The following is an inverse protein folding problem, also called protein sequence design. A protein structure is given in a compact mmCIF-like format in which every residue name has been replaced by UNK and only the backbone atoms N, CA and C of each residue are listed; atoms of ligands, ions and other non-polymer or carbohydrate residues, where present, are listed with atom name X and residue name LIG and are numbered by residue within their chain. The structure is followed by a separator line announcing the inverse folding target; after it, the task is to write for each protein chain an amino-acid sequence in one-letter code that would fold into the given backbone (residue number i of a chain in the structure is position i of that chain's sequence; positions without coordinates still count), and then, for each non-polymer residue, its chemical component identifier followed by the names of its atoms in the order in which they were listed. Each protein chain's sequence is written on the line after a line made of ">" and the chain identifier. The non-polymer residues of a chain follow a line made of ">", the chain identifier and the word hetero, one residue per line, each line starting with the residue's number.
data_IF_391193980727
#
_entry.id   IF_391193980727
#
_cell.length_a   1.000
_cell.length_b   1.000
_cell.length_c   1.000
_cell.angle_alpha   90.00
_cell.angle_beta   90.00
_cell.angle_gamma   90.00
#
_symmetry.space_group_name_H-M   'P 1'
#
loop_
_entity.id
_entity.type
_entity.pdbx_description
1 polymer ?
#
# COMPACT_ATOMS: atom_id res chain seq x y z
N UNK A 1 12.72 -25.62 -27.61
CA UNK A 1 12.34 -24.26 -27.11
C UNK A 1 12.78 -23.67 -28.47
N UNK A 2 11.87 -22.28 -28.78
CA UNK A 2 12.30 -21.56 -29.67
C UNK A 2 13.22 -20.06 -29.12
N UNK A 3 14.06 -20.04 -30.19
CA UNK A 3 15.20 -18.72 -29.28
C UNK A 3 14.06 -17.37 -29.53
N UNK A 4 14.78 -16.68 -28.28
CA UNK A 4 13.82 -15.78 -27.59
C UNK A 4 13.44 -14.84 -28.86
N UNK A 5 14.17 -14.45 -29.68
CA UNK A 5 14.34 -13.35 -31.07
C UNK A 5 12.57 -13.73 -31.58
N UNK A 6 12.85 -15.46 -31.57
CA UNK A 6 11.78 -15.72 -32.38
C UNK A 6 10.15 -15.79 -31.72
N UNK A 7 10.24 -16.35 -30.36
CA UNK A 7 9.26 -16.10 -29.50
C UNK A 7 8.58 -14.39 -29.46
N UNK A 8 9.83 -13.55 -29.24
CA UNK A 8 9.25 -11.83 -29.36
C UNK A 8 8.66 -12.01 -30.49
N UNK A 9 9.06 -12.46 -31.88
CA UNK A 9 7.70 -11.98 -32.95
C UNK A 9 7.03 -12.65 -32.75
N UNK A 10 6.95 -13.96 -31.99
CA UNK A 10 5.15 -14.39 -32.20
C UNK A 10 4.63 -13.78 -31.65
N UNK A 11 4.49 -13.38 -30.55
CA UNK A 11 4.22 -12.48 -29.20
C UNK A 11 4.07 -10.84 -30.24
N UNK A 12 4.43 -10.30 -30.73
CA UNK A 12 4.19 -9.24 -31.36
C UNK A 12 2.82 -9.39 -32.54
N UNK A 13 3.05 -10.48 -33.29
CA UNK A 13 2.44 -10.64 -34.48
C UNK A 13 0.41 -11.01 -33.64
N UNK A 14 0.57 -12.11 -32.44
CA UNK A 14 -0.65 -12.20 -31.54
C UNK A 14 -0.98 -10.95 -31.10
N UNK A 15 -0.49 -10.08 -29.92
CA UNK A 15 -0.89 -9.01 -29.65
C UNK A 15 -1.25 -7.72 -30.93
N UNK A 16 -0.98 -7.48 -32.14
CA UNK A 16 -1.67 -6.89 -32.97
C UNK A 16 -2.31 -7.72 -33.14
N UNK A 17 -2.87 -8.68 -33.16
CA UNK A 17 -4.36 -9.36 -33.19
C UNK A 17 -4.98 -9.42 -32.41
N UNK A 18 -4.88 -9.23 -31.11
CA UNK A 18 -5.62 -9.59 -29.81
C UNK A 18 -7.13 -8.91 -29.77
N UNK A 19 -8.53 -9.53 -29.64
CA UNK A 19 -9.20 -8.66 -29.43
C UNK A 19 -9.73 -7.56 -28.78
N UNK A 20 -10.06 -6.50 -28.70
CA UNK A 20 -10.85 -5.61 -27.91
C UNK A 20 -11.20 -6.57 -26.80
N UNK A 21 -11.42 -7.44 -26.44
CA UNK A 21 -12.08 -7.99 -25.57
C UNK A 21 -10.82 -8.22 -24.47
N UNK A 22 -9.23 -8.65 -25.07
CA UNK A 22 -8.85 -9.10 -24.09
C UNK A 22 -8.36 -8.32 -22.58
N UNK A 23 -8.45 -8.80 -21.98
CA UNK A 23 -8.47 -8.09 -20.51
C UNK A 23 -7.04 -7.48 -20.28
N UNK A 24 -6.28 -8.06 -20.81
CA UNK A 24 -4.93 -7.09 -20.53
C UNK A 24 -5.05 -5.84 -21.78
N UNK A 25 -5.47 -6.08 -23.07
CA UNK A 25 -6.20 -4.93 -23.67
C UNK A 25 -6.50 -3.44 -23.71
N UNK A 26 -7.84 -4.23 -22.43
CA UNK A 26 -8.95 -3.49 -22.23
C UNK A 26 -8.31 -2.33 -20.60
N UNK A 27 -6.59 -3.07 -19.93
CA UNK A 27 -6.21 -2.40 -18.85
C UNK A 27 -5.55 -1.12 -19.39
N UNK A 28 -5.47 -0.08 -19.07
CA UNK A 28 -4.45 1.03 -19.64
C UNK A 28 -3.33 1.28 -18.42
N UNK A 29 -3.30 0.32 -16.96
CA UNK A 29 -2.29 0.56 -16.25
C UNK A 29 -1.50 -0.34 -16.11
N UNK A 30 -1.40 -1.60 -17.13
CA UNK A 30 -0.51 -2.37 -17.16
C UNK A 30 0.14 -2.49 -18.80
N UNK A 31 1.28 -1.55 -18.82
CA UNK A 31 1.60 -1.06 -20.17
C UNK A 31 3.22 -1.64 -21.01
N UNK A 32 3.70 -1.97 -19.56
CA UNK A 32 5.25 -2.74 -20.44
C UNK A 32 5.56 -3.35 -21.59
N UNK A 33 4.34 -4.66 -22.02
CA UNK A 33 4.87 -5.35 -23.66
C UNK A 33 4.43 -3.78 -24.66
N UNK A 34 4.02 -2.73 -24.24
CA UNK A 34 3.63 -1.28 -25.42
C UNK A 34 5.29 -0.77 -25.60
N UNK A 35 5.21 -0.52 -24.00
CA UNK A 35 6.54 1.10 -24.32
C UNK A 35 7.76 0.87 -23.45
N UNK A 36 8.06 -1.01 -23.05
CA UNK A 36 8.93 -1.27 -23.13
C UNK A 36 9.79 -2.53 -24.24
N UNK A 37 9.34 -2.10 -25.30
CA UNK A 37 9.41 -2.70 -26.86
C UNK A 37 9.92 -3.93 -26.50
N UNK A 38 10.69 -4.88 -27.09
CA UNK A 38 10.92 -6.22 -27.25
C UNK A 38 11.43 -6.53 -25.64
N UNK A 39 12.28 -6.03 -24.70
CA UNK A 39 12.13 -6.40 -23.54
C UNK A 39 11.31 -6.61 -22.47
N UNK A 40 10.10 -5.40 -22.80
CA UNK A 40 9.43 -5.25 -21.54
C UNK A 40 8.06 -6.34 -22.00
N UNK A 41 8.01 -6.71 -23.69
CA UNK A 41 6.98 -7.48 -23.79
C UNK A 41 7.29 -8.87 -23.44
N UNK A 42 8.88 -9.30 -23.48
CA UNK A 42 9.78 -10.63 -23.57
C UNK A 42 9.06 -10.36 -22.02
N UNK A 43 9.60 -10.03 -20.69
CA UNK A 43 9.46 -9.52 -19.61
C UNK A 43 7.99 -9.98 -19.06
N UNK A 44 7.01 -9.27 -19.60
CA UNK A 44 5.66 -9.24 -18.94
C UNK A 44 5.01 -10.37 -19.45
N UNK A 45 5.21 -11.06 -20.74
CA UNK A 45 4.39 -12.31 -21.62
C UNK A 45 5.28 -12.89 -21.35
N UNK A 46 6.40 -13.26 -21.76
CA UNK A 46 7.17 -14.60 -22.20
C UNK A 46 8.47 -14.79 -20.80
N UNK A 47 8.49 -14.26 -19.81
CA UNK A 47 9.25 -14.55 -19.14
C UNK A 47 9.04 -16.18 -18.30
N UNK A 48 10.02 -16.96 -18.46
CA UNK A 48 9.99 -18.26 -18.34
C UNK A 48 10.49 -19.00 -16.80
N UNK A 49 10.73 -18.09 -15.63
CA UNK A 49 10.85 -18.17 -14.52
C UNK A 49 9.47 -17.47 -13.82
N UNK A 50 9.20 -16.39 -13.87
CA UNK A 50 8.05 -15.62 -13.56
C UNK A 50 6.54 -15.69 -13.57
N UNK A 51 6.17 -16.26 -12.50
CA UNK A 51 4.75 -16.77 -12.56
C UNK A 51 3.51 -15.78 -11.96
N UNK A 52 2.42 -15.24 -13.18
CA UNK A 52 1.63 -14.29 -11.68
C UNK A 52 0.89 -15.12 -11.28
N UNK A 53 0.84 -14.55 -9.74
CA UNK A 53 0.04 -15.04 -8.57
C UNK A 53 -1.33 -13.61 -8.68
N UNK A 54 -2.01 -14.39 -8.53
CA UNK A 54 -3.39 -13.85 -7.66
C UNK A 54 -2.99 -13.76 -6.40
N UNK A 55 -4.08 -12.53 -5.53
CA UNK A 55 -3.69 -12.78 -4.07
C UNK A 55 -3.81 -14.16 -3.24
N UNK A 56 -5.41 -14.59 -3.95
CA UNK A 56 -4.93 -15.71 -2.88
C UNK A 56 -3.84 -17.08 -3.38
N UNK A 57 -3.21 -17.33 -4.44
CA UNK A 57 -2.31 -17.73 -5.38
C UNK A 57 -1.23 -18.10 -4.26
N UNK A 58 -0.80 -16.51 -4.32
CA UNK A 58 0.64 -15.85 -3.46
C UNK A 58 -0.04 -16.32 -2.44
N UNK A 59 -0.57 -16.39 -1.98
CA UNK A 59 -1.11 -16.37 -0.05
C UNK A 59 -0.80 -18.44 0.37
N UNK A 60 -1.05 -18.95 -0.80
CA UNK A 60 -1.13 -20.67 -1.01
C UNK A 60 0.26 -20.52 -1.09
N UNK A 61 1.16 -20.09 -2.37
CA UNK A 61 2.25 -20.15 -1.89
C UNK A 61 3.66 -20.16 -0.72
N UNK A 62 2.93 -18.68 -0.05
CA UNK A 62 3.67 -18.61 0.88
C UNK A 62 3.19 -19.21 2.59
N UNK A 63 2.15 -19.80 1.95
CA UNK A 63 1.77 -20.63 3.51
C UNK A 63 2.49 -22.44 3.28
N UNK A 64 2.58 -22.83 1.78
CA UNK A 64 3.08 -24.04 1.51
C UNK A 64 4.35 -23.64 2.23
N UNK A 65 5.17 -22.62 1.54
CA UNK A 65 6.80 -22.30 2.45
C UNK A 65 6.41 -22.74 4.05
N UNK A 66 5.44 -22.57 4.58
CA UNK A 66 5.41 -22.54 6.16
C UNK A 66 5.79 -21.42 6.45
N UNK A 67 5.49 -20.10 5.95
CA UNK A 67 5.28 -18.92 6.04
C UNK A 67 3.96 -18.05 6.28
N UNK A 68 3.78 -17.17 6.96
CA UNK A 68 2.56 -16.35 6.63
C UNK A 68 2.85 -14.95 6.22
N UNK A 69 1.80 -13.80 5.38
CA UNK A 69 1.99 -13.05 5.23
C UNK A 69 1.39 -11.67 6.15
N UNK A 70 2.17 -10.79 6.98
CA UNK A 70 1.84 -9.90 8.05
C UNK A 70 1.37 -8.52 7.26
N UNK A 71 1.85 -8.34 5.80
CA UNK A 71 1.66 -6.83 5.37
C UNK A 71 1.91 -7.15 4.14
N UNK A 72 0.86 -6.58 3.28
CA UNK A 72 0.84 -6.61 1.74
C UNK A 72 1.67 -4.94 1.90
N UNK A 73 2.08 -4.61 1.36
CA UNK A 73 3.32 -3.41 1.21
C UNK A 73 2.03 -2.31 0.41
N UNK A 74 1.99 -0.75 0.96
CA UNK A 74 0.49 -0.12 1.04
C UNK A 74 -0.21 -0.81 1.41
N UNK A 75 -1.03 -0.98 2.36
CA UNK A 75 -1.91 -1.85 3.06
C UNK A 75 -3.61 -0.95 2.79
N UNK A 76 -3.26 0.00 2.30
CA UNK A 76 -4.55 1.35 1.98
C UNK A 76 -5.23 0.71 0.75
N UNK A 77 -4.02 0.01 -0.76
CA UNK A 77 -4.30 -0.16 -1.44
C UNK A 77 -5.33 -1.79 -0.95
N UNK A 78 -5.35 -2.80 -0.77
CA UNK A 78 -5.91 -3.55 -0.43
C UNK A 78 -6.93 -3.77 0.89
N UNK A 79 -7.58 -2.49 0.91
CA UNK A 79 -8.41 -2.31 1.72
C UNK A 79 -9.94 -1.97 1.20
N UNK A 80 -10.51 -2.61 0.72
CA UNK A 80 -11.68 -1.93 0.22
C UNK A 80 -12.66 -1.37 1.12
N UNK A 81 -12.63 -0.91 1.83
CA UNK A 81 -13.35 0.15 2.60
C UNK A 81 -12.70 1.36 2.54
N UNK A 82 -11.60 1.86 1.57
CA UNK A 82 -11.07 2.83 1.42
C UNK A 82 -11.62 3.48 0.44
N UNK A 83 -12.35 2.73 -0.50
CA UNK A 83 -12.69 3.10 -1.83
C UNK A 83 -14.18 2.66 -1.86
N UNK A 84 -14.86 1.83 -1.32
CA UNK A 84 -16.06 1.50 -1.34
C UNK A 84 -16.90 2.06 0.04
N UNK A 85 -17.86 3.07 -0.30
CA UNK A 85 -18.60 3.76 0.63
C UNK A 85 -20.30 3.22 0.45
N UNK A 86 -20.68 2.35 -0.30
CA UNK A 86 -21.82 1.54 0.03
C UNK A 86 -22.02 0.68 1.43
N UNK A 87 -22.46 1.39 2.15
CA UNK A 87 -22.77 0.69 3.77
C UNK A 87 -23.49 -0.54 4.13
N UNK A 88 -24.47 -1.26 3.20
CA UNK A 88 -24.64 -2.06 3.12
C UNK A 88 -23.29 -3.10 2.38
N UNK A 89 -22.62 -2.97 2.03
CA UNK A 89 -21.36 -3.85 1.54
C UNK A 89 -20.53 -3.64 3.00
N UNK A 90 -20.36 -2.42 3.16
CA UNK A 90 -19.14 -2.79 4.58
C UNK A 90 -18.86 -3.68 5.84
N UNK A 91 -20.80 -4.01 6.39
CA UNK A 91 -20.45 -5.41 7.45
C UNK A 91 -19.95 -6.55 6.71
N UNK A 92 -20.33 -7.07 5.43
CA UNK A 92 -19.69 -8.24 4.87
C UNK A 92 -18.07 -8.06 4.73
N UNK A 93 -17.56 -6.51 4.57
CA UNK A 93 -15.97 -6.56 3.94
C UNK A 93 -15.41 -6.47 5.29
N UNK A 94 -16.20 -5.63 6.82
CA UNK A 94 -15.86 -6.00 7.84
C UNK A 94 -15.50 -7.36 8.51
N UNK A 95 -15.95 -8.62 8.11
CA UNK A 95 -16.66 -9.54 8.67
C UNK A 95 -15.06 -10.86 7.83
N UNK A 96 -14.65 -10.16 6.67
CA UNK A 96 -13.23 -10.58 5.69
C UNK A 96 -11.58 -10.21 6.56
N UNK A 97 -11.31 -10.96 6.47
CA UNK A 97 -9.51 -11.01 6.84
C UNK A 97 -8.57 -10.47 5.83
N UNK A 98 -7.54 -9.84 6.61
CA UNK A 98 -6.45 -9.53 5.61
C UNK A 98 -6.35 -10.18 4.09
N UNK A 99 -6.38 -11.27 3.70
CA UNK A 99 -6.22 -11.94 2.38
C UNK A 99 -7.40 -12.20 1.89
N UNK A 100 -8.55 -12.27 2.32
CA UNK A 100 -10.09 -12.03 1.69
C UNK A 100 -10.35 -10.26 1.40
N UNK A 101 -10.14 -9.44 2.17
CA UNK A 101 -9.89 -8.26 1.81
C UNK A 101 -9.51 -8.04 0.80
N UNK A 102 -7.87 -8.21 0.45
CA UNK A 102 -6.99 -8.25 -0.31
C UNK A 102 -7.11 -9.08 -2.26
N UNK A 103 -7.72 -9.89 -1.89
CA UNK A 103 -8.37 -10.81 -2.86
C UNK A 103 -9.90 -10.19 -3.85
N UNK A 104 -10.45 -9.77 -2.78
CA UNK A 104 -11.30 -8.35 -3.11
C UNK A 104 -10.62 -7.31 -3.86
N UNK A 105 -10.05 -6.52 -3.05
CA UNK A 105 -9.27 -5.45 -3.65
C UNK A 105 -8.84 -5.32 -5.21
N UNK A 106 -8.30 -6.64 -5.54
CA UNK A 106 -7.33 -6.87 -6.48
C UNK A 106 -8.76 -7.10 -7.72
N UNK A 107 -9.33 -7.78 -7.02
CA UNK A 107 -10.66 -8.27 -8.21
C UNK A 107 -10.73 -6.77 -9.03
N UNK A 108 -11.36 -6.16 -7.96
CA UNK A 108 -12.54 -5.07 -8.08
C UNK A 108 -11.27 -3.81 -8.88
N UNK A 109 -10.09 -3.68 -8.40
CA UNK A 109 -9.38 -2.47 -9.09
C UNK A 109 -8.73 -2.67 -10.51
N UNK A 110 -8.27 -3.81 -10.49
CA UNK A 110 -7.73 -4.15 -11.50
C UNK A 110 -6.46 -3.80 -12.02
N UNK A 111 -5.49 -2.90 -11.26
CA UNK A 111 -4.61 -2.00 -11.70
C UNK A 111 -3.35 -2.58 -10.79
N UNK A 112 -3.38 -4.05 -10.13
CA UNK A 112 -2.23 -4.12 -9.37
C UNK A 112 -1.55 -5.37 -10.23
N UNK A 113 0.07 -4.91 -10.54
CA UNK A 113 0.76 -5.29 -11.72
C UNK A 113 1.82 -6.11 -10.71
N UNK A 114 2.28 -5.95 -9.78
CA UNK A 114 2.96 -6.70 -8.49
C UNK A 114 2.12 -6.82 -7.22
N UNK A 115 2.56 -7.79 -6.48
CA UNK A 115 2.78 -7.75 -4.87
C UNK A 115 3.66 -7.49 -4.23
N UNK A 116 3.54 -7.29 -3.09
CA UNK A 116 4.89 -7.15 -2.37
C UNK A 116 4.67 -7.16 -1.15
N UNK A 117 5.19 -8.14 0.06
CA UNK A 117 4.22 -8.68 1.12
C UNK A 117 5.70 -8.19 2.06
N UNK A 118 5.56 -8.27 3.27
CA UNK A 118 6.56 -9.10 4.55
C UNK A 118 5.75 -10.22 5.18
N UNK A 119 6.82 -10.93 5.23
CA UNK A 119 6.28 -12.51 5.49
C UNK A 119 7.14 -12.77 7.05
N UNK A 120 6.75 -13.71 7.56
CA UNK A 120 6.88 -14.36 8.78
C UNK A 120 6.74 -15.96 8.73
N UNK A 121 7.50 -16.35 10.22
CA UNK A 121 7.24 -18.03 10.12
C UNK A 121 5.28 -18.21 10.07
N UNK A 122 5.06 -19.09 10.15
CA UNK A 122 3.58 -19.41 10.54
C UNK A 122 3.15 -19.49 11.78
N UNK A 123 4.55 -19.78 12.58
CA UNK A 123 4.48 -20.06 13.95
C UNK A 123 5.30 -18.94 14.65
N UNK A 124 5.54 -17.76 14.23
CA UNK A 124 6.17 -16.51 14.66
C UNK A 124 4.98 -15.58 15.57
N UNK A 125 5.34 -14.62 16.87
CA UNK A 125 4.38 -14.16 17.01
C UNK A 125 3.85 -12.89 16.37
N UNK A 126 2.96 -12.54 16.83
CA UNK A 126 2.05 -11.12 16.52
C UNK A 126 2.76 -9.74 16.94
N UNK A 127 3.67 -9.38 15.66
CA UNK A 127 4.75 -8.19 16.03
C UNK A 127 3.89 -6.92 15.76
N UNK A 128 3.54 -5.74 16.97
CA UNK A 128 2.80 -4.47 16.50
C UNK A 128 3.56 -3.26 16.87
N UNK A 129 3.79 -2.44 15.73
CA UNK A 129 4.36 -1.43 16.16
C UNK A 129 4.46 -0.98 17.58
N UNK A 130 5.52 -0.24 18.21
CA UNK A 130 4.89 0.18 19.38
C UNK A 130 4.90 1.86 19.32
N UNK A 131 3.43 1.85 18.68
CA UNK A 131 2.61 3.75 18.49
C UNK A 131 2.17 3.92 20.21
N UNK A 132 2.21 3.08 20.95
CA UNK A 132 1.88 3.45 22.60
C UNK A 132 3.08 3.87 23.29
N UNK A 133 4.21 3.42 22.50
CA UNK A 133 5.75 3.96 23.59
C UNK A 133 6.30 5.26 23.48
N UNK A 134 6.34 5.98 24.13
CA UNK A 134 6.61 7.21 24.15
C UNK A 134 7.95 7.45 23.91
N UNK A 135 9.07 6.24 23.70
CA UNK A 135 10.33 6.61 23.41
C UNK A 135 10.72 6.20 21.92
N UNK A 136 9.68 5.74 21.03
CA UNK A 136 9.41 5.35 19.93
C UNK A 136 9.85 6.39 18.97
N UNK A 137 10.40 6.46 18.12
CA UNK A 137 10.46 7.42 17.26
C UNK A 137 9.90 6.99 15.44
N UNK A 138 8.94 7.58 15.30
CA UNK A 138 8.27 7.71 14.08
C UNK A 138 9.28 8.51 13.08
N UNK A 139 8.66 8.16 12.00
CA UNK A 139 9.50 8.00 10.53
C UNK A 139 8.72 8.25 9.50
N UNK A 140 9.31 9.20 8.39
CA UNK A 140 8.42 9.11 6.89
C UNK A 140 9.15 8.55 5.73
N UNK A 141 8.91 7.76 5.14
CA UNK A 141 8.91 6.85 4.24
C UNK A 141 9.64 7.73 2.81
N UNK A 142 10.52 8.33 2.65
CA UNK A 142 10.57 8.95 1.52
C UNK A 142 10.06 10.39 1.46
N UNK A 143 8.99 10.67 2.80
CA UNK A 143 9.09 12.31 2.67
C UNK A 143 8.91 12.67 3.90
N UNK A 144 9.22 14.67 3.72
CA UNK A 144 9.76 14.91 4.61
C UNK A 144 8.37 15.86 5.15
N UNK A 145 8.65 15.48 6.74
CA UNK A 145 7.17 15.79 7.65
C UNK A 145 6.67 17.12 7.46
N UNK A 146 7.83 18.07 7.21
CA UNK A 146 7.34 19.83 7.23
C UNK A 146 6.70 20.14 5.76
N UNK A 147 7.07 19.67 4.65
CA UNK A 147 6.85 19.83 3.31
C UNK A 147 5.30 18.85 3.48
N UNK A 148 4.79 17.75 4.18
CA UNK A 148 3.78 17.01 3.82
C UNK A 148 2.99 18.28 4.74
N UNK A 149 3.23 18.33 5.93
CA UNK A 149 2.23 19.67 6.61
C UNK A 149 1.90 20.45 6.07
N UNK A 150 2.75 21.27 5.39
CA UNK A 150 2.29 22.46 4.63
C UNK A 150 1.53 22.14 3.21
N UNK A 151 1.62 20.98 2.79
CA UNK A 151 0.71 20.76 1.30
C UNK A 151 -0.57 19.68 2.19
N UNK A 152 -1.02 19.74 3.28
CA UNK A 152 -2.19 19.40 3.41
C UNK A 152 -3.30 20.40 3.07
N UNK A 153 -4.36 19.61 2.20
CA UNK A 153 -5.05 20.90 1.48
C UNK A 153 -5.96 20.90 2.70
N UNK A 154 -6.95 22.37 2.39
CA UNK A 154 -7.88 22.81 3.72
C UNK A 154 -8.91 22.17 3.76
N UNK A 155 -9.38 21.28 3.09
CA UNK A 155 -10.32 19.77 3.79
C UNK A 155 -10.30 18.95 4.37
N UNK A 156 -8.62 18.88 4.52
CA UNK A 156 -8.14 18.06 5.38
C UNK A 156 -7.89 16.64 5.07
N UNK A 157 -7.57 16.16 3.95
CA UNK A 157 -8.12 14.81 2.90
C UNK A 157 -6.90 14.95 2.35
N UNK A 158 -6.00 13.71 3.03
CA UNK A 158 -4.63 13.74 1.65
C UNK A 158 -5.14 12.21 0.72
N UNK A 159 -4.95 12.88 -0.78
CA UNK A 159 -5.43 12.00 -1.70
C UNK A 159 -4.07 11.41 -2.05
N UNK A 160 -4.21 10.13 -1.60
CA UNK A 160 -3.03 9.13 -2.02
C UNK A 160 -3.49 8.38 -3.36
N UNK A 161 -2.75 8.06 -4.47
CA UNK A 161 -2.91 7.42 -5.57
C UNK A 161 -1.87 5.92 -5.87
N UNK A 162 -2.64 5.28 -6.16
CA UNK A 162 -2.16 4.01 -6.76
C UNK A 162 -2.86 3.68 -8.69
N UNK A 163 -1.83 3.80 -9.37
CA UNK A 163 -1.98 3.77 -10.95
C UNK A 163 -2.89 3.90 -11.72
N UNK A 164 -3.33 5.11 -11.18
CA UNK A 164 -5.26 5.71 -11.64
C UNK A 164 -6.19 5.45 -10.82
N UNK A 165 -6.02 4.95 -9.41
CA UNK A 165 -7.22 4.81 -8.32
C UNK A 165 -6.50 5.79 -7.60
N UNK A 166 -7.87 6.64 -6.97
CA UNK A 166 -7.18 7.79 -5.83
C UNK A 166 -8.18 7.84 -5.09
N UNK A 167 -7.01 7.47 -3.00
CA UNK A 167 -8.65 7.32 -2.21
C UNK A 167 -8.05 8.35 -1.29
N UNK A 168 -9.43 8.90 -0.82
CA UNK A 168 -9.41 9.86 0.14
C UNK A 168 -8.96 9.54 1.35
N UNK A 169 -7.76 9.75 2.20
CA UNK A 169 -7.68 9.66 3.71
C UNK A 169 -7.62 10.85 4.20
N UNK A 170 -8.53 10.96 4.76
CA UNK A 170 -8.40 11.85 6.23
C UNK A 170 -7.60 12.11 7.20
N UNK A 171 -7.48 13.09 7.35
CA UNK A 171 -6.24 13.45 8.63
C UNK A 171 -7.05 14.04 9.76
N UNK A 172 -6.87 13.51 11.18
CA UNK A 172 -6.86 14.54 12.01
C UNK A 172 -6.78 15.72 12.49
N UNK A 173 -7.10 16.53 13.23
CA UNK A 173 -7.23 18.20 13.10
C UNK A 173 -5.82 18.58 13.53
N UNK A 174 -5.13 17.42 13.88
CA UNK A 174 -3.74 18.15 14.65
C UNK A 174 -2.28 17.39 13.55
N UNK A 175 -2.98 16.60 12.49
CA UNK A 175 -2.03 16.27 11.39
C UNK A 175 -0.93 17.21 11.24
N UNK A 176 -0.93 17.80 10.63
CA UNK A 176 0.01 19.26 10.48
C UNK A 176 1.02 19.47 11.52
N UNK A 177 0.38 19.74 12.66
CA UNK A 177 1.30 19.81 13.65
C UNK A 177 2.25 18.86 13.95
N UNK A 178 1.13 17.70 14.35
CA UNK A 178 2.01 16.33 14.21
C UNK A 178 2.87 16.17 13.53
N UNK A 179 2.62 16.11 11.95
CA UNK A 179 3.58 15.70 11.02
C UNK A 179 4.80 16.79 10.69
N UNK A 180 4.61 17.58 10.88
CA UNK A 180 5.66 18.75 10.92
C UNK A 180 7.01 18.46 12.16
N UNK A 181 7.37 18.03 12.55
CA UNK A 181 7.56 17.29 14.05
C UNK A 181 7.98 16.17 13.87
N UNK A 182 7.71 15.37 12.68
CA UNK A 182 8.34 13.81 12.35
C UNK A 182 9.38 13.79 10.92
N UNK A 183 10.79 13.71 12.02
CA UNK A 183 11.61 14.40 11.30
C UNK A 183 12.89 12.97 11.61
N UNK A 184 12.40 11.40 12.05
CA UNK A 184 12.93 10.25 12.26
C UNK A 184 13.76 10.51 13.26
N UNK A 185 13.64 11.18 14.02
CA UNK A 185 14.74 11.39 15.16
C UNK A 185 14.06 12.06 16.47
N UNK A 186 13.11 12.89 16.67
CA UNK A 186 12.10 12.99 17.80
C UNK A 186 11.32 11.75 18.08
N UNK A 187 11.07 11.14 19.13
CA UNK A 187 10.62 10.35 19.68
C UNK A 187 8.91 10.78 19.96
N UNK A 188 7.78 10.29 20.13
CA UNK A 188 6.68 10.78 20.26
C UNK A 188 6.52 11.36 21.66
N UNK A 189 7.01 11.04 22.54
CA UNK A 189 7.29 11.90 23.77
C UNK A 189 7.75 12.74 23.68
N UNK A 190 8.31 13.25 22.98
CA UNK A 190 9.18 14.67 22.27
C UNK A 190 8.13 15.92 21.83
N UNK A 191 7.23 15.30 21.07
CA UNK A 191 6.76 15.56 19.44
C UNK A 191 5.75 15.99 20.63
N UNK A 192 4.89 15.36 21.46
CA UNK A 192 3.78 15.65 22.27
C UNK A 192 4.47 16.50 23.78
N UNK A 193 5.70 16.72 24.13
CA UNK A 193 5.91 17.57 24.56
C UNK A 193 6.17 18.67 24.10
N UNK A 194 6.89 19.09 23.00
CA UNK A 194 6.30 20.23 21.94
C UNK A 194 5.16 20.64 21.51
N UNK A 195 4.24 20.07 21.22
CA UNK A 195 2.58 20.50 21.05
C UNK A 195 2.43 20.89 22.13
N UNK A 196 2.63 20.55 23.71
CA UNK A 196 2.30 20.78 24.84
C UNK A 196 2.46 22.18 25.17
N UNK A 197 4.01 22.22 25.01
CA UNK A 197 4.22 23.90 25.31
C UNK A 197 3.94 24.49 24.60
N UNK A 198 2.95 24.36 23.20
CA UNK A 198 2.04 25.17 22.46
C UNK A 198 0.70 25.27 22.65
N UNK A 199 0.75 24.81 23.82
CA UNK A 199 -0.93 24.60 24.46
C UNK A 199 -1.66 23.43 24.23
N UNK A 200 -1.23 22.91 23.27
CA UNK A 200 -2.31 20.93 23.32
C UNK A 200 -1.62 19.90 24.72
N UNK A 201 -2.84 20.15 24.61
CA UNK A 201 -3.32 18.77 25.91
C UNK A 201 -2.68 17.40 25.69
N UNK A 202 -2.13 16.89 27.03
CA UNK A 202 -0.82 15.68 26.30
C UNK A 202 -1.86 14.70 25.57
N UNK A 203 -3.28 14.15 26.53
CA UNK A 203 -4.57 13.50 26.20
C UNK A 203 -5.08 13.69 24.76
N UNK A 204 -5.02 15.06 24.70
CA UNK A 204 -5.77 15.41 23.07
C UNK A 204 -4.72 14.80 22.08
N UNK A 205 -3.12 15.16 22.14
CA UNK A 205 -2.21 14.86 21.34
C UNK A 205 -2.04 13.41 21.21
N UNK A 206 -2.21 12.79 22.51
CA UNK A 206 -2.40 11.00 22.11
C UNK A 206 -3.37 10.61 21.47
N UNK A 207 -4.65 11.23 21.61
CA UNK A 207 -5.83 10.33 20.95
C UNK A 207 -5.48 10.87 19.39
N UNK A 208 -4.74 12.46 19.01
CA UNK A 208 -4.72 12.96 17.49
C UNK A 208 -3.73 11.90 16.74
N UNK A 209 -3.16 12.00 17.78
CA UNK A 209 -1.35 10.53 17.17
C UNK A 209 -1.99 9.68 16.55
N UNK A 210 -3.11 9.07 17.58
CA UNK A 210 -3.43 7.54 17.03
C UNK A 210 -3.88 7.50 15.98
N UNK A 211 -4.92 8.87 15.80
CA UNK A 211 -6.10 8.89 14.58
C UNK A 211 -5.12 9.07 13.50
N UNK A 212 -3.62 9.74 13.26
CA UNK A 212 -2.77 9.89 12.71
C UNK A 212 -2.50 8.82 11.86
N UNK A 213 -1.69 7.77 13.08
CA UNK A 213 -0.99 6.76 13.19
C UNK A 213 -2.43 5.94 11.86
N UNK A 214 -3.48 5.71 12.43
CA UNK A 214 -5.04 4.96 11.60
C UNK A 214 -4.44 4.83 9.97
N UNK A 215 -4.58 6.61 9.97
CA UNK A 215 -4.67 7.18 8.97
C UNK A 215 -3.46 6.96 8.01
N UNK A 216 -1.92 7.08 8.26
CA UNK A 216 -0.81 7.20 7.51
C UNK A 216 -0.17 5.84 7.82
N UNK A 217 -0.31 5.31 8.41
CA UNK A 217 0.55 3.81 8.27
C UNK A 217 0.14 2.89 7.28
N UNK A 218 -1.21 2.75 7.37
CA UNK A 218 -1.83 1.95 6.10
C UNK A 218 -1.32 2.20 4.67
N UNK A 219 -0.76 4.01 4.31
CA UNK A 219 -0.48 4.16 3.21
C UNK A 219 1.12 3.83 2.60
N UNK A 220 1.40 3.57 3.83
CA UNK A 220 3.08 2.75 3.50
C UNK A 220 3.79 3.58 4.04
N UNK A 221 3.39 4.85 4.57
CA UNK A 221 4.64 6.12 4.23
C UNK A 221 5.06 6.86 5.99
N UNK A 222 4.26 6.10 7.14
CA UNK A 222 4.40 6.55 8.19
C UNK A 222 4.70 5.26 9.13
N UNK A 223 5.79 5.58 9.64
CA UNK A 223 6.34 3.75 10.25
C UNK A 223 7.41 4.35 11.68
N UNK A 224 7.95 3.11 11.82
CA UNK A 224 8.36 3.84 13.45
C UNK A 224 9.84 3.24 13.14
N UNK A 225 10.98 3.88 13.32
CA UNK A 225 12.36 3.78 13.21
C UNK A 225 12.80 2.61 14.19
N UNK A 226 13.16 0.97 13.56
CA UNK A 226 13.99 -0.04 13.78
C UNK A 226 14.54 1.06 14.93
N UNK A 227 14.79 -0.37 16.24
CA UNK A 227 15.70 0.04 17.38
C UNK A 227 17.21 0.08 17.08
#
# INVERSE_FOLDING_TARGET
>A
DEAPAARVEVAKRLWRQMPETAWLRRNPWITDHEKGGDAGLYDLLLNPRDVAFTVPAFNALIAAAGLRIVCLVEPLRYDPLSYLSDPKLRPRIEAMDMMQRAALAEAITGNMGVHIAYCVRADAPVNSAPWDDPAAIPCLRELDGAKLAAGIPRDGVLRVTFDGLTVPVPLPRLAGAILSRIDGKRSIGEIGDDLAQNGTAREVFAREFQALVAAMEKTNRLLISAP
#
